data_IF_093788992061
#
_entry.id   IF_093788992061
#
_cell.length_a   1.000
_cell.length_b   1.000
_cell.length_c   1.000
_cell.angle_alpha   90.00
_cell.angle_beta   90.00
_cell.angle_gamma   90.00
#
_symmetry.space_group_name_H-M   'P 1'
#
loop_
_entity.id
_entity.type
_entity.pdbx_description
1 polymer ?
#
# COMPACT_ATOMS: atom_id res chain seq x y z
N UNK A 1 -16.76 8.92 0.95
CA UNK A 1 -17.06 8.38 3.11
C UNK A 1 -16.87 7.33 3.05
N UNK A 2 -18.09 6.61 2.40
CA UNK A 2 -18.47 5.56 3.11
C UNK A 2 -17.56 4.31 2.92
N UNK A 3 -16.32 4.47 2.63
CA UNK A 3 -15.43 3.70 2.07
C UNK A 3 -13.68 4.04 3.09
N UNK A 4 -14.38 4.44 4.23
CA UNK A 4 -13.24 4.95 5.22
C UNK A 4 -13.12 2.81 6.13
N UNK A 5 -11.41 2.46 6.06
CA UNK A 5 -11.67 1.41 6.73
C UNK A 5 -11.23 2.04 8.36
N UNK A 6 -10.79 1.07 8.95
CA UNK A 6 -10.29 1.11 10.28
C UNK A 6 -8.69 1.29 10.16
N UNK A 7 -7.95 2.51 10.81
CA UNK A 7 -6.52 2.92 10.34
C UNK A 7 -5.58 1.99 10.92
N UNK A 8 -4.94 0.79 10.47
CA UNK A 8 -4.11 0.37 11.06
C UNK A 8 -2.72 0.34 11.20
N UNK A 9 -1.83 1.34 10.45
CA UNK A 9 -0.54 1.30 10.44
C UNK A 9 0.21 1.71 12.01
N UNK A 10 -1.01 2.30 12.97
CA UNK A 10 -0.08 2.80 14.02
C UNK A 10 0.25 1.46 15.18
N UNK A 11 -0.89 0.71 14.79
CA UNK A 11 -0.99 -0.41 15.37
C UNK A 11 -0.24 -1.74 14.74
N UNK A 12 -0.04 -1.92 13.76
CA UNK A 12 1.00 -2.43 13.29
C UNK A 12 2.64 -1.67 13.17
N UNK A 13 3.20 -0.82 13.38
CA UNK A 13 4.17 -0.29 13.57
C UNK A 13 4.35 -0.08 15.24
N UNK A 14 3.16 -0.72 16.24
CA UNK A 14 3.54 -0.64 17.68
C UNK A 14 3.96 -2.10 17.63
N UNK A 15 3.28 -3.15 17.15
CA UNK A 15 3.53 -4.32 16.68
C UNK A 15 4.57 -4.88 16.56
N UNK A 16 5.47 -4.35 15.35
CA UNK A 16 6.76 -4.80 15.03
C UNK A 16 7.89 -3.59 16.08
N UNK A 17 7.44 -2.44 16.73
CA UNK A 17 8.06 -2.06 18.08
C UNK A 17 8.62 -3.44 18.70
N UNK A 18 7.30 -3.71 19.68
CA UNK A 18 7.14 -4.60 20.79
C UNK A 18 8.23 -6.07 20.43
N UNK A 19 7.80 -6.62 18.82
CA UNK A 19 8.72 -7.79 18.52
C UNK A 19 10.49 -7.50 17.67
N UNK A 20 10.56 -6.29 17.67
CA UNK A 20 11.87 -5.87 16.95
C UNK A 20 12.59 -4.87 17.44
N UNK A 21 11.74 -3.55 17.83
CA UNK A 21 12.60 -2.50 18.01
C UNK A 21 13.51 -2.59 19.58
N UNK A 22 14.37 -1.99 19.22
CA UNK A 22 15.52 -1.39 20.14
C UNK A 22 15.54 -0.11 21.21
N UNK A 23 14.79 0.74 20.27
CA UNK A 23 14.87 2.35 20.50
C UNK A 23 13.47 2.40 21.08
N UNK A 24 13.83 3.61 22.33
CA UNK A 24 12.32 3.94 23.01
C UNK A 24 11.32 4.27 22.40
N UNK A 25 10.03 3.90 21.99
CA UNK A 25 8.89 4.35 21.71
C UNK A 25 8.52 5.59 20.98
N UNK A 26 9.00 6.66 22.43
CA UNK A 26 8.42 8.41 21.88
C UNK A 26 9.91 8.99 20.96
N UNK A 27 11.04 7.99 21.25
CA UNK A 27 12.24 9.14 20.27
C UNK A 27 12.16 8.66 18.78
N UNK A 28 11.19 7.68 18.50
CA UNK A 28 11.38 7.32 17.00
C UNK A 28 10.05 8.36 16.17
N UNK A 29 9.70 9.17 17.59
CA UNK A 29 8.32 9.89 16.34
C UNK A 29 9.02 11.41 16.26
N UNK A 30 9.91 11.62 17.47
CA UNK A 30 10.61 13.10 17.73
C UNK A 30 10.95 13.94 16.41
N UNK A 31 11.74 13.00 14.86
CA UNK A 31 11.95 13.93 14.17
C UNK A 31 11.13 14.40 13.34
N UNK A 32 9.99 13.12 12.90
CA UNK A 32 8.75 13.63 12.71
C UNK A 32 8.03 15.03 12.90
N UNK A 33 7.80 14.84 14.44
CA UNK A 33 7.03 16.05 15.35
C UNK A 33 7.78 17.38 15.09
N UNK A 34 9.29 17.49 14.87
CA UNK A 34 10.12 18.34 14.48
C UNK A 34 9.69 18.96 13.14
N UNK A 35 9.75 17.98 12.51
CA UNK A 35 9.63 18.49 11.12
C UNK A 35 8.24 18.88 10.98
N UNK A 36 7.09 18.66 11.51
CA UNK A 36 5.49 19.18 11.23
C UNK A 36 5.46 20.41 12.60
N UNK A 37 6.12 20.43 13.40
CA UNK A 37 6.44 21.94 13.77
C UNK A 37 6.74 23.24 12.87
N UNK A 38 8.08 22.65 12.89
CA UNK A 38 9.09 23.94 12.16
C UNK A 38 8.56 24.21 11.21
N UNK A 39 8.21 22.53 10.34
CA UNK A 39 7.67 23.41 8.86
C UNK A 39 8.67 22.95 7.88
N UNK A 40 8.31 22.60 6.38
CA UNK A 40 9.77 22.11 5.80
C UNK A 40 9.24 22.40 4.23
N UNK A 41 10.44 22.61 2.91
CA UNK A 41 9.70 22.73 2.01
C UNK A 41 9.26 22.26 0.80
N UNK A 42 7.74 22.16 0.61
CA UNK A 42 7.13 21.59 0.14
C UNK A 42 7.90 20.75 -0.93
N UNK A 43 8.30 19.45 -1.49
CA UNK A 43 8.75 18.72 -2.65
C UNK A 43 7.83 19.06 -3.85
N UNK A 44 9.05 18.55 -4.67
CA UNK A 44 8.19 18.78 -6.45
C UNK A 44 6.92 17.88 -6.61
N UNK A 45 7.55 16.39 -5.73
CA UNK A 45 6.46 15.36 -5.78
C UNK A 45 5.06 15.96 -5.29
N UNK A 46 5.10 16.20 -4.02
CA UNK A 46 4.01 16.70 -3.54
C UNK A 46 3.22 17.98 -3.70
N UNK A 47 3.67 18.96 -4.03
CA UNK A 47 3.51 20.35 -5.31
C UNK A 47 2.19 19.92 -6.12
N UNK A 48 2.54 18.59 -7.14
CA UNK A 48 2.20 18.02 -8.64
C UNK A 48 0.72 17.22 -7.53
N UNK A 49 0.94 17.46 -6.65
CA UNK A 49 -0.59 16.57 -6.15
C UNK A 49 -1.50 17.45 -5.27
N UNK A 50 -1.24 19.06 -4.80
CA UNK A 50 -2.22 19.82 -3.96
C UNK A 50 -3.57 20.70 -5.22
N UNK A 51 -3.07 20.05 -6.33
CA UNK A 51 -4.21 20.47 -7.06
C UNK A 51 -5.23 19.83 -6.80
N UNK A 52 -5.03 18.53 -6.41
CA UNK A 52 -5.94 17.61 -6.38
C UNK A 52 -6.55 18.02 -4.91
N UNK A 53 -6.39 18.40 -3.93
CA UNK A 53 -6.90 18.90 -2.89
C UNK A 53 -8.07 20.22 -2.66
N UNK A 54 -8.14 20.68 -4.45
CA UNK A 54 -8.62 22.21 -4.53
C UNK A 54 -10.42 21.51 -4.97
N UNK A 55 -10.76 21.02 -4.16
CA UNK A 55 -12.50 20.71 -4.18
C UNK A 55 -13.43 21.46 -2.98
N UNK A 56 -14.36 21.12 -3.42
CA UNK A 56 -15.37 22.14 -2.46
C UNK A 56 -15.95 21.03 -1.02
N UNK A 57 -15.63 19.80 -1.77
CA UNK A 57 -15.84 18.75 -0.34
C UNK A 57 -14.72 18.03 0.52
N UNK A 58 -13.55 19.46 0.41
CA UNK A 58 -12.30 18.97 0.45
C UNK A 58 -11.68 20.56 1.80
N UNK A 59 -12.42 21.16 1.94
CA UNK A 59 -12.46 22.62 2.65
C UNK A 59 -10.71 22.51 3.63
N UNK A 60 -11.21 21.44 4.81
CA UNK A 60 -9.67 21.32 5.77
C UNK A 60 -8.81 20.96 4.87
N UNK A 61 -8.80 20.10 4.38
CA UNK A 61 -7.35 19.78 3.31
C UNK A 61 -7.16 20.61 2.57
N UNK A 62 -8.07 21.48 1.63
CA UNK A 62 -7.65 22.66 1.03
C UNK A 62 -6.49 23.82 1.85
N UNK A 63 -7.80 24.02 2.72
CA UNK A 63 -6.89 25.03 3.76
C UNK A 63 -5.44 24.60 4.55
N UNK A 64 -5.19 23.03 4.25
CA UNK A 64 -3.71 23.06 4.86
C UNK A 64 -2.20 22.82 4.09
N UNK A 65 -3.47 22.78 2.96
CA UNK A 65 -2.31 23.58 1.60
C UNK A 65 -2.32 24.60 0.78
N UNK A 66 -2.97 25.66 1.35
CA UNK A 66 -3.38 27.46 1.08
C UNK A 66 -2.81 28.45 2.09
N UNK A 67 -2.29 28.96 1.35
CA UNK A 67 -1.56 30.27 2.14
C UNK A 67 -2.78 30.92 3.02
N UNK A 68 -2.36 32.13 3.69
CA UNK A 68 -3.00 32.99 4.35
C UNK A 68 -4.14 33.40 3.22
N UNK A 69 -3.71 33.47 2.12
CA UNK A 69 -4.64 34.41 0.70
C UNK A 69 -5.63 33.78 0.18
N UNK A 70 -5.70 32.65 0.05
CA UNK A 70 -6.43 31.25 -0.11
C UNK A 70 -5.45 30.29 -1.53
N UNK A 71 -4.46 31.19 -1.59
CA UNK A 71 -3.91 30.17 -2.87
C UNK A 71 -3.11 29.00 -2.17
N UNK A 72 -2.96 28.13 -3.36
CA UNK A 72 -2.15 26.80 -2.72
C UNK A 72 -1.00 27.09 -3.07
N UNK A 73 -0.55 26.57 -2.28
CA UNK A 73 1.23 26.65 -1.94
C UNK A 73 1.65 25.58 -2.85
N UNK A 74 3.08 25.93 -3.55
CA UNK A 74 3.80 25.41 -4.64
C UNK A 74 5.02 24.60 -4.05
N UNK A 75 6.05 24.18 -4.83
CA UNK A 75 7.09 23.24 -4.74
C UNK A 75 8.26 24.57 -4.00
N UNK A 76 8.58 24.24 -2.66
CA UNK A 76 9.20 24.92 -1.91
C UNK A 76 8.82 25.90 -1.05
N UNK A 77 7.78 26.07 -1.19
CA UNK A 77 6.95 27.20 -0.10
C UNK A 77 7.19 26.21 1.12
N UNK A 78 6.58 26.73 2.33
CA UNK A 78 7.22 26.41 3.41
C UNK A 78 5.73 25.63 4.25
N UNK A 79 5.45 24.79 4.57
CA UNK A 79 4.51 23.82 4.80
C UNK A 79 4.77 23.47 6.48
N UNK A 80 3.52 23.65 7.56
CA UNK A 80 3.64 23.40 8.68
C UNK A 80 2.50 22.50 8.96
N UNK A 81 2.32 21.27 9.52
CA UNK A 81 1.84 20.46 10.13
C UNK A 81 1.41 20.23 11.59
N UNK A 82 0.91 21.40 12.50
CA UNK A 82 1.06 21.81 13.94
C UNK A 82 -0.13 20.52 14.38
N UNK A 83 -1.18 19.92 13.99
CA UNK A 83 -2.04 19.36 14.35
C UNK A 83 -1.78 17.97 14.36
N UNK A 84 -0.87 17.74 12.97
CA UNK A 84 -0.26 16.34 13.31
C UNK A 84 1.42 16.26 14.35
N UNK A 85 1.88 17.44 14.49
CA UNK A 85 2.78 17.04 15.74
C UNK A 85 1.81 17.22 16.93
N UNK A 86 0.83 17.57 16.91
CA UNK A 86 0.25 17.20 18.63
C UNK A 86 -0.02 15.96 18.36
N UNK A 87 -0.89 15.04 17.63
CA UNK A 87 -1.21 13.80 17.56
C UNK A 87 0.17 12.83 17.32
N UNK A 88 0.93 13.63 17.20
CA UNK A 88 2.54 12.28 17.07
C UNK A 88 2.97 12.21 18.32
N UNK A 89 2.61 13.19 19.05
CA UNK A 89 3.43 13.90 20.36
C UNK A 89 2.18 12.95 21.64
N UNK A 90 0.82 12.87 20.81
CA UNK A 90 0.18 12.45 22.20
C UNK A 90 0.66 10.30 21.85
N UNK A 91 0.84 10.24 20.72
CA UNK A 91 1.04 8.81 20.67
C UNK A 91 2.57 8.59 20.99
N UNK A 92 3.21 9.37 21.08
CA UNK A 92 5.05 9.44 21.56
C UNK A 92 4.72 9.08 22.70
N UNK A 93 3.83 9.61 23.65
CA UNK A 93 4.06 9.89 25.52
C UNK A 93 3.00 8.81 25.87
N UNK A 94 2.20 8.49 25.13
CA UNK A 94 0.99 7.53 25.53
C UNK A 94 0.83 6.22 24.99
N UNK A 95 1.63 5.86 24.01
CA UNK A 95 1.48 5.06 23.07
C UNK A 95 0.74 5.00 22.19
N UNK A 96 0.61 4.12 21.26
CA UNK A 96 -0.54 3.60 20.53
C UNK A 96 -2.17 3.51 20.56
N UNK A 97 -2.03 3.03 22.11
CA UNK A 97 -3.63 3.43 22.30
C UNK A 97 -4.37 4.69 22.69
N UNK A 98 -3.39 5.24 22.58
CA UNK A 98 -4.04 7.00 22.58
C UNK A 98 -4.37 7.23 21.03
N UNK A 99 -4.09 6.86 19.94
CA UNK A 99 -4.81 6.54 18.76
C UNK A 99 -6.58 6.19 18.71
N UNK A 100 -6.56 5.10 19.72
CA UNK A 100 -7.37 3.69 19.41
C UNK A 100 -8.61 3.97 20.17
N UNK A 101 -8.19 4.24 21.28
CA UNK A 101 -9.43 4.80 22.88
C UNK A 101 -9.39 5.98 23.39
N UNK A 102 -8.87 7.01 22.94
CA UNK A 102 -8.62 8.50 23.39
C UNK A 102 -9.19 9.55 22.54
N UNK A 103 -9.01 10.80 22.99
CA UNK A 103 -9.55 12.50 22.20
C UNK A 103 -9.17 11.94 20.78
N UNK A 104 -8.55 10.90 20.26
CA UNK A 104 -7.68 11.36 18.69
C UNK A 104 -8.38 10.30 18.54
N UNK A 105 -9.16 9.04 18.83
CA UNK A 105 -10.31 8.67 18.14
C UNK A 105 -11.65 9.21 18.14
N UNK A 106 -11.86 9.61 19.34
CA UNK A 106 -13.08 10.25 19.26
C UNK A 106 -13.59 11.43 18.30
N UNK A 107 -12.31 11.99 18.05
CA UNK A 107 -12.19 13.31 16.87
C UNK A 107 -12.21 12.71 15.48
N UNK A 108 -11.57 11.21 15.15
CA UNK A 108 -11.68 10.89 14.06
C UNK A 108 -13.12 10.06 13.77
N UNK A 109 -13.56 9.71 14.69
CA UNK A 109 -14.81 8.78 13.76
C UNK A 109 -15.84 10.11 14.33
N UNK A 110 -15.96 11.36 14.85
CA UNK A 110 -16.57 12.25 14.71
C UNK A 110 -16.61 13.18 12.87
N UNK A 111 -15.55 12.93 12.74
CA UNK A 111 -14.86 13.56 11.38
C UNK A 111 -15.23 12.43 10.52
N UNK A 112 -15.00 11.76 10.50
CA UNK A 112 -15.74 10.08 9.44
C UNK A 112 -17.04 10.01 9.41
N UNK A 113 -17.66 10.53 10.57
CA UNK A 113 -19.20 10.13 10.76
C UNK A 113 -19.75 11.29 9.96
N UNK A 114 -19.19 12.47 10.51
CA UNK A 114 -20.06 13.92 9.90
C UNK A 114 -19.91 13.63 8.16
N UNK A 115 -18.63 13.30 7.42
CA UNK A 115 -18.29 12.74 6.24
C UNK A 115 -19.62 12.07 5.37
N UNK A 116 -19.93 10.99 6.39
CA UNK A 116 -20.90 10.20 5.76
C UNK A 116 -20.15 8.73 6.30
N UNK A 117 -19.15 8.56 6.65
CA UNK A 117 -19.34 6.93 7.25
C UNK A 117 -19.26 6.50 8.37
N UNK A 118 -19.37 5.19 8.33
CA UNK A 118 -19.79 4.24 9.33
C UNK A 118 -19.10 3.74 10.26
N UNK A 119 -17.48 4.05 10.42
CA UNK A 119 -16.65 3.39 11.13
C UNK A 119 -17.53 3.88 12.26
N UNK A 120 -17.00 3.40 13.46
CA UNK A 120 -17.61 3.55 15.09
C UNK A 120 -16.11 3.76 16.18
N UNK A 121 -16.38 4.18 17.01
CA UNK A 121 -15.02 3.87 18.37
C UNK A 121 -14.91 2.86 18.37
N UNK A 122 -15.87 1.58 18.55
CA UNK A 122 -15.83 0.34 18.98
C UNK A 122 -14.68 -0.55 17.93
N UNK A 123 -15.29 -0.51 16.30
CA UNK A 123 -14.38 -0.73 15.40
C UNK A 123 -12.83 0.19 15.64
N UNK A 124 -12.70 1.00 16.00
CA UNK A 124 -11.31 1.29 16.07
C UNK A 124 -10.76 0.62 17.31
N UNK A 125 -11.41 0.57 18.78
CA UNK A 125 -10.80 -0.24 20.05
C UNK A 125 -10.48 -1.76 19.85
N UNK A 126 -11.26 -2.26 19.17
CA UNK A 126 -11.56 -3.49 18.79
C UNK A 126 -10.14 -4.36 17.74
N UNK A 127 -9.70 -3.18 17.06
CA UNK A 127 -8.91 -3.33 15.88
C UNK A 127 -7.06 -3.92 16.17
N UNK A 128 -6.99 -5.10 15.88
CA UNK A 128 -5.73 -5.53 15.98
C UNK A 128 -5.09 -5.94 14.78
N UNK A 129 -3.49 -5.36 15.03
CA UNK A 129 -2.75 -5.77 13.99
C UNK A 129 -2.23 -7.41 14.02
N UNK A 130 -2.65 -8.08 12.55
CA UNK A 130 -2.52 -9.55 12.75
C UNK A 130 -0.81 -9.80 12.42
N UNK A 131 0.24 -10.47 13.44
CA UNK A 131 1.27 -11.11 12.74
C UNK A 131 0.80 -12.49 11.93
N UNK A 132 1.62 -12.79 10.76
CA UNK A 132 0.83 -13.80 10.12
C UNK A 132 2.22 -14.22 9.31
N UNK A 133 3.10 -15.57 9.38
CA UNK A 133 4.50 -16.13 8.55
C UNK A 133 3.81 -15.52 7.42
N UNK A 134 5.09 -15.13 6.16
CA UNK A 134 5.44 -15.04 5.09
C UNK A 134 5.06 -16.35 3.96
N UNK A 135 4.32 -15.80 3.01
CA UNK A 135 4.30 -16.73 2.31
C UNK A 135 5.72 -17.30 1.29
N UNK A 136 6.76 -17.89 0.79
CA UNK A 136 7.18 -18.41 0.26
C UNK A 136 7.51 -18.79 -1.65
N UNK A 137 7.77 -18.27 -2.16
CA UNK A 137 7.76 -19.56 -3.30
C UNK A 137 9.32 -19.55 -3.98
N UNK A 138 10.14 -20.61 -4.42
CA UNK A 138 11.33 -21.05 -5.48
C UNK A 138 11.31 -20.73 -6.71
N UNK A 139 12.15 -19.50 -6.62
CA UNK A 139 12.76 -19.16 -8.10
C UNK A 139 13.97 -19.53 -8.20
N UNK A 140 14.41 -20.78 -9.01
CA UNK A 140 15.90 -21.27 -9.21
C UNK A 140 16.38 -21.32 -7.61
N UNK A 141 17.99 -20.52 -7.97
CA UNK A 141 18.63 -20.80 -6.59
C UNK A 141 17.89 -19.48 -5.28
N UNK A 142 16.88 -18.36 -5.68
CA UNK A 142 16.56 -17.81 -4.83
C UNK A 142 15.19 -18.43 -4.06
N UNK A 143 15.00 -17.60 -2.95
CA UNK A 143 13.31 -17.60 -2.05
C UNK A 143 12.69 -16.23 -2.11
N UNK A 144 11.41 -16.31 -2.72
CA UNK A 144 11.17 -15.05 -2.67
C UNK A 144 10.08 -14.88 -1.51
N UNK A 145 9.95 -14.04 -0.45
CA UNK A 145 8.92 -14.24 0.19
C UNK A 145 7.92 -13.20 0.60
N UNK A 146 6.65 -12.95 0.49
CA UNK A 146 5.68 -11.93 0.51
C UNK A 146 4.58 -12.24 1.56
N UNK A 147 3.67 -11.21 1.98
CA UNK A 147 2.47 -11.78 3.10
C UNK A 147 1.64 -12.29 2.18
N UNK A 148 0.78 -12.97 2.73
CA UNK A 148 -0.08 -13.57 2.86
C UNK A 148 -1.45 -12.93 1.82
N UNK A 149 -2.60 -13.73 1.56
CA UNK A 149 -3.62 -12.51 0.87
C UNK A 149 -4.46 -12.03 2.54
N UNK A 150 -4.62 -10.66 2.36
CA UNK A 150 -4.95 -10.13 0.82
C UNK A 150 -4.21 -8.82 0.31
N UNK A 151 -3.15 -9.42 0.83
CA UNK A 151 -1.65 -8.87 0.09
C UNK A 151 -1.65 -9.40 -1.43
N UNK A 152 -1.10 -8.28 -2.53
CA UNK A 152 -0.96 -8.71 -3.91
C UNK A 152 -0.17 -9.52 -4.49
N UNK A 153 1.27 -10.07 -3.17
CA UNK A 153 2.59 -10.58 -3.58
C UNK A 153 2.44 -11.77 -4.57
N UNK A 154 1.33 -12.54 -4.37
CA UNK A 154 0.71 -13.97 -4.74
C UNK A 154 0.77 -13.89 -6.27
N UNK A 155 0.08 -12.69 -7.29
CA UNK A 155 0.25 -12.55 -7.94
C UNK A 155 1.36 -12.32 -8.85
N UNK A 156 2.24 -11.45 -8.00
CA UNK A 156 3.97 -11.28 -8.36
C UNK A 156 4.31 -12.89 -8.48
N UNK A 157 4.30 -13.62 -7.44
CA UNK A 157 4.39 -15.38 -7.60
C UNK A 157 3.97 -16.38 -8.77
N UNK A 158 2.83 -15.76 -9.23
CA UNK A 158 2.04 -16.54 -9.91
C UNK A 158 2.90 -16.14 -11.39
N UNK A 159 2.83 -14.57 -11.87
CA UNK A 159 3.87 -14.50 -12.47
C UNK A 159 4.85 -14.75 -13.17
N UNK A 160 5.84 -15.08 -11.98
CA UNK A 160 7.64 -15.30 -11.90
C UNK A 160 7.21 -16.88 -12.63
N UNK A 161 6.15 -17.61 -11.53
CA UNK A 161 6.17 -18.31 -12.17
C UNK A 161 6.20 -19.29 -13.47
N UNK A 162 4.60 -18.62 -13.80
CA UNK A 162 4.69 -18.87 -15.14
C UNK A 162 5.65 -18.57 -16.56
N UNK A 163 6.64 -17.43 -15.52
CA UNK A 163 7.50 -16.86 -16.91
C UNK A 163 9.36 -17.97 -16.66
N UNK A 164 8.94 -18.51 -15.20
CA UNK A 164 10.05 -19.05 -15.21
C UNK A 164 10.83 -20.36 -16.15
N UNK A 165 9.62 -21.38 -16.68
CA UNK A 165 10.06 -21.97 -17.81
C UNK A 165 10.54 -21.27 -19.35
N UNK A 166 10.44 -20.28 -19.06
CA UNK A 166 10.80 -19.75 -20.64
C UNK A 166 12.20 -19.41 -20.86
N UNK A 167 12.70 -19.70 -19.44
CA UNK A 167 14.44 -19.47 -19.20
C UNK A 167 15.23 -18.55 -20.19
N UNK A 168 14.19 -16.93 -19.59
CA UNK A 168 14.95 -15.70 -20.21
C UNK A 168 16.17 -15.53 -19.54
N UNK A 169 17.18 -15.48 -20.55
CA UNK A 169 18.58 -14.85 -20.51
C UNK A 169 19.24 -13.80 -21.36
N UNK A 170 20.11 -12.79 -20.39
CA UNK A 170 20.57 -12.49 -21.82
C UNK A 170 21.08 -12.54 -23.14
N UNK A 171 21.55 -13.96 -23.26
CA UNK A 171 21.48 -14.76 -25.00
C UNK A 171 20.26 -14.86 -25.14
N UNK A 172 18.94 -15.43 -24.81
CA UNK A 172 17.62 -15.23 -25.68
C UNK A 172 17.01 -14.01 -25.45
N UNK A 173 17.79 -13.08 -25.13
CA UNK A 173 16.75 -11.88 -25.80
C UNK A 173 17.85 -10.58 -26.31
N UNK A 174 18.88 -11.04 -27.52
CA UNK A 174 19.51 -10.19 -27.92
C UNK A 174 19.11 -10.39 -29.43
N UNK A 175 18.05 -11.20 -30.37
CA UNK A 175 17.21 -10.96 -31.35
C UNK A 175 16.31 -9.85 -31.14
N UNK A 176 16.06 -9.39 -31.87
CA UNK A 176 14.97 -8.37 -31.38
C UNK A 176 13.40 -9.09 -31.28
N UNK A 177 13.32 -9.97 -32.42
CA UNK A 177 12.14 -11.16 -32.91
C UNK A 177 11.80 -11.89 -31.39
N UNK A 178 12.75 -12.50 -30.57
CA UNK A 178 13.23 -12.93 -29.23
C UNK A 178 12.81 -12.03 -28.12
N UNK A 179 13.41 -10.56 -28.25
CA UNK A 179 13.21 -9.48 -27.13
C UNK A 179 12.01 -9.42 -27.38
N UNK A 180 10.76 -9.19 -28.67
CA UNK A 180 9.11 -8.99 -28.62
C UNK A 180 8.94 -10.31 -28.07
N UNK A 181 9.22 -11.06 -28.23
CA UNK A 181 8.01 -12.65 -27.91
C UNK A 181 8.14 -12.68 -26.21
N UNK A 182 9.57 -12.31 -25.52
CA UNK A 182 9.68 -12.45 -24.33
C UNK A 182 8.77 -11.66 -23.88
N UNK A 183 8.26 -9.82 -24.16
CA UNK A 183 7.39 -9.05 -23.70
C UNK A 183 5.90 -9.10 -23.95
N UNK A 184 5.79 -9.83 -25.42
CA UNK A 184 4.58 -10.38 -25.69
C UNK A 184 3.88 -11.62 -23.87
N UNK A 185 5.06 -12.31 -24.02
CA UNK A 185 4.54 -13.56 -22.82
C UNK A 185 4.38 -13.12 -21.57
N UNK A 186 5.18 -11.98 -20.86
CA UNK A 186 5.40 -10.82 -19.81
C UNK A 186 3.76 -10.52 -19.70
N UNK A 187 3.50 -9.69 -21.04
CA UNK A 187 2.31 -8.92 -20.80
C UNK A 187 0.94 -9.79 -20.63
N UNK A 188 0.81 -11.01 -21.44
CA UNK A 188 -0.04 -12.09 -21.48
C UNK A 188 0.13 -12.44 -19.82
N UNK A 189 1.02 -13.22 -19.22
CA UNK A 189 1.20 -13.14 -17.81
C UNK A 189 0.61 -12.21 -16.94
N UNK A 190 0.90 -11.08 -17.31
CA UNK A 190 0.45 -9.96 -16.05
C UNK A 190 -1.55 -10.36 -17.01
N UNK A 191 -1.65 -9.89 -17.92
CA UNK A 191 -3.26 -9.99 -18.24
C UNK A 191 -3.84 -11.09 -17.31
N UNK A 192 -3.67 -12.65 -17.35
CA UNK A 192 -4.25 -13.62 -16.65
C UNK A 192 -4.05 -13.34 -15.03
N UNK A 193 -2.72 -12.73 -14.75
CA UNK A 193 -2.57 -12.36 -13.04
C UNK A 193 -3.91 -11.44 -12.63
N UNK A 194 -3.90 -10.42 -13.79
CA UNK A 194 -4.90 -9.47 -13.52
C UNK A 194 -6.28 -9.56 -13.37
N UNK A 195 -6.72 -10.69 -14.44
CA UNK A 195 -8.05 -11.61 -14.20
C UNK A 195 -8.38 -12.32 -12.92
N UNK A 196 -7.26 -12.70 -12.17
CA UNK A 196 -7.56 -13.51 -10.87
C UNK A 196 -7.11 -13.21 -9.67
N UNK A 197 -6.57 -11.73 -10.18
CA UNK A 197 -6.58 -10.88 -8.57
C UNK A 197 -8.01 -10.51 -7.88
N UNK A 198 -8.95 -10.75 -8.34
CA UNK A 198 -10.20 -10.48 -7.56
C UNK A 198 -10.44 -11.92 -6.92
N UNK A 199 -9.64 -12.74 -6.78
CA UNK A 199 -9.51 -14.24 -6.14
C UNK A 199 -8.99 -13.75 -4.43
N UNK A 200 -7.99 -12.51 -4.72
CA UNK A 200 -6.73 -12.25 -3.46
C UNK A 200 -8.10 -11.41 -2.12
N UNK A 201 -8.07 -12.06 -1.50
CA UNK A 201 -9.45 -11.36 -0.77
C UNK A 201 -8.83 -11.95 0.65
N UNK A 202 -9.35 -11.00 2.02
CA UNK A 202 -9.45 -11.31 3.02
C UNK A 202 -9.51 -13.05 3.49
N UNK A 203 -8.18 -13.95 4.05
CA UNK A 203 -8.45 -15.21 4.06
C UNK A 203 -9.40 -15.54 5.46
N UNK A 204 -10.22 -14.60 6.15
CA UNK A 204 -11.07 -14.81 6.76
C UNK A 204 -13.20 -14.99 6.27
N UNK A 205 -12.56 -15.10 4.83
CA UNK A 205 -13.76 -14.66 4.05
C UNK A 205 -13.46 -15.76 2.99
N UNK A 206 -12.93 -17.18 3.28
CA UNK A 206 -12.90 -17.95 2.57
C UNK A 206 -11.95 -18.22 0.83
N UNK A 207 -10.90 -17.22 1.04
CA UNK A 207 -10.27 -16.81 -0.15
C UNK A 207 -9.18 -17.93 -0.09
N UNK A 208 -8.43 -18.82 0.83
CA UNK A 208 -7.01 -18.99 1.20
C UNK A 208 -6.66 -20.30 0.03
N UNK A 209 -8.10 -21.17 -0.16
CA UNK A 209 -7.38 -22.39 -1.03
C UNK A 209 -7.30 -21.75 -2.36
N UNK A 210 -8.05 -21.14 -2.78
CA UNK A 210 -7.43 -20.47 -4.49
C UNK A 210 -6.73 -19.63 -3.92
N UNK A 211 -6.13 -19.08 -3.57
CA UNK A 211 -4.87 -18.38 -2.92
C UNK A 211 -3.60 -19.54 -3.30
N UNK A 212 -3.86 -20.39 -2.31
CA UNK A 212 -2.99 -21.35 -2.72
C UNK A 212 -2.61 -22.17 -3.85
N UNK A 213 -3.62 -22.34 -4.80
CA UNK A 213 -3.61 -22.69 -5.78
C UNK A 213 -2.57 -21.87 -6.49
N UNK A 214 -2.73 -20.89 -6.72
CA UNK A 214 -1.69 -19.31 -7.35
C UNK A 214 0.14 -19.98 -7.32
N UNK A 215 0.20 -20.47 -6.08
CA UNK A 215 1.58 -20.38 -5.72
C UNK A 215 1.73 -21.93 -6.61
N UNK A 216 1.81 -22.68 -6.92
CA UNK A 216 1.06 -24.09 -7.51
C UNK A 216 2.15 -24.34 -8.81
N UNK A 217 2.95 -24.74 -8.98
CA UNK A 217 3.43 -25.23 -10.20
C UNK A 217 2.60 -25.58 -11.75
N UNK A 218 1.67 -26.82 -11.18
CA UNK A 218 0.56 -26.94 -11.97
C UNK A 218 -0.64 -26.01 -12.35
N UNK A 219 -0.89 -24.53 -11.66
CA UNK A 219 -1.71 -23.96 -12.11
C UNK A 219 -0.86 -23.01 -12.64
N UNK A 220 -0.01 -23.02 -12.78
CA UNK A 220 1.20 -21.85 -13.77
C UNK A 220 1.64 -22.33 -15.00
N UNK A 221 1.83 -23.99 -14.88
CA UNK A 221 2.03 -24.57 -16.00
C UNK A 221 0.36 -24.36 -16.96
N UNK A 222 -0.66 -24.72 -16.49
CA UNK A 222 -1.95 -24.23 -16.84
C UNK A 222 -1.90 -23.31 -17.25
N UNK A 223 -2.01 -21.60 -16.76
CA UNK A 223 -2.09 -20.85 -17.80
C UNK A 223 -1.12 -20.04 -18.42
N UNK A 224 0.29 -20.84 -18.28
CA UNK A 224 1.37 -21.00 -19.51
C UNK A 224 0.57 -21.40 -20.64
N UNK A 225 -0.05 -22.24 -20.98
CA UNK A 225 -0.92 -23.17 -22.29
C UNK A 225 -1.47 -22.66 -22.63
N UNK A 226 -2.64 -21.58 -21.93
CA UNK A 226 -2.85 -20.76 -22.72
C UNK A 226 -2.50 -19.54 -22.89
N UNK A 227 -1.47 -18.78 -23.22
CA UNK A 227 -0.37 -18.31 -23.57
C UNK A 227 -0.08 -18.20 -25.33
N UNK A 228 -0.97 -18.03 -26.03
CA UNK A 228 -0.22 -17.67 -27.08
C UNK A 228 0.73 -17.17 -28.19
N UNK A 229 1.27 -17.39 -28.71
CA UNK A 229 2.55 -16.81 -29.43
C UNK A 229 2.34 -16.20 -30.67
N UNK A 230 1.28 -16.24 -31.51
CA UNK A 230 1.04 -15.58 -32.31
C UNK A 230 -0.10 -14.03 -31.86
N UNK A 231 -0.47 -13.55 -30.77
CA UNK A 231 -1.62 -13.14 -30.48
C UNK A 231 -1.64 -12.92 -29.35
N UNK A 232 -2.82 -11.85 -28.86
CA UNK A 232 -3.54 -11.62 -27.58
C UNK A 232 -5.12 -12.16 -27.76
N UNK A 233 -5.93 -11.74 -26.62
CA UNK A 233 -7.45 -12.24 -26.63
C UNK A 233 -7.99 -10.56 -26.23
N UNK A 234 -9.48 -11.19 -26.23
CA UNK A 234 -10.18 -9.50 -25.37
C UNK A 234 -9.72 -9.69 -24.49
N UNK A 235 -10.81 -8.78 -23.46
CA UNK A 235 -10.74 -8.56 -21.92
C UNK A 235 -11.34 -9.58 -21.43
N UNK A 236 -12.28 -10.50 -22.07
CA UNK A 236 -13.22 -11.47 -21.36
C UNK A 236 -12.08 -12.73 -21.34
N UNK A 237 -11.53 -13.11 -22.64
CA UNK A 237 -10.32 -14.10 -22.13
C UNK A 237 -9.89 -14.11 -21.09
N UNK A 238 -9.23 -13.47 -20.45
CA UNK A 238 -8.89 -13.13 -19.50
C UNK A 238 -9.76 -12.75 -18.09
N UNK A 239 -10.60 -12.28 -17.95
CA UNK A 239 -11.91 -12.33 -17.39
C UNK A 239 -11.37 -11.31 -16.71
N UNK A 240 -10.58 -9.85 -17.06
CA UNK A 240 -10.54 -8.78 -16.73
C UNK A 240 -11.74 -7.43 -16.73
N UNK A 241 -11.98 -7.41 -15.77
CA UNK A 241 -13.12 -6.18 -16.12
C UNK A 241 -12.11 -4.34 -15.95
N UNK A 242 -12.04 -3.87 -17.00
CA UNK A 242 -11.55 -2.84 -17.09
C UNK A 242 -11.76 -1.48 -15.85
N UNK A 243 -10.75 -1.56 -14.77
CA UNK A 243 -10.83 -0.09 -13.48
C UNK A 243 -9.65 0.66 -13.79
N UNK A 244 -10.00 1.94 -13.32
CA UNK A 244 -9.04 2.83 -13.35
C UNK A 244 -8.12 2.31 -12.28
N UNK A 245 -6.93 2.27 -12.29
CA UNK A 245 -5.40 2.03 -11.21
C UNK A 245 -5.61 3.57 -10.46
N UNK A 246 -5.76 3.02 -8.74
CA UNK A 246 -5.56 3.60 -8.16
C UNK A 246 -4.02 4.26 -7.64
N UNK A 247 -3.32 5.61 -7.14
CA UNK A 247 -2.49 5.93 -6.98
C UNK A 247 -2.53 6.27 -5.68
N UNK A 248 -1.70 6.16 -4.70
CA UNK A 248 -1.02 6.29 -3.07
C UNK A 248 -0.25 5.54 -2.49
N UNK A 249 0.46 5.23 -2.61
CA UNK A 249 1.01 4.17 -1.79
C UNK A 249 2.84 4.63 -1.76
N UNK A 250 3.18 4.86 -0.67
CA UNK A 250 4.49 4.84 -0.77
C UNK A 250 5.25 3.55 -0.29
N UNK A 251 6.74 2.52 -0.67
CA UNK A 251 7.00 2.02 -0.06
C UNK A 251 8.55 2.31 0.44
N UNK A 252 9.49 1.31 1.70
CA UNK A 252 10.56 2.04 2.44
C UNK A 252 11.28 -0.22 2.35
N UNK A 253 12.45 0.12 1.87
CA UNK A 253 13.68 -1.29 2.33
C UNK A 253 14.47 -0.57 3.05
N UNK A 254 14.90 -1.12 4.46
CA UNK A 254 15.84 -0.52 4.99
C UNK A 254 16.66 -2.14 5.06
N UNK A 255 17.93 -2.08 5.27
CA UNK A 255 19.04 -3.13 5.75
C UNK A 255 20.15 -2.66 7.03
N UNK A 256 19.86 -2.99 7.72
CA UNK A 256 20.92 -2.74 8.83
C UNK A 256 22.20 -3.46 9.38
N UNK A 257 23.31 -3.28 9.21
CA UNK A 257 24.42 -3.48 9.64
C UNK A 257 24.40 -4.98 10.55
N UNK A 258 23.54 -5.08 11.33
CA UNK A 258 23.08 -6.45 11.98
C UNK A 258 22.29 -7.28 11.11
N UNK A 259 22.47 -7.21 9.35
CA UNK A 259 21.93 -8.00 8.80
C UNK A 259 20.46 -8.21 8.83
N UNK A 260 19.64 -7.32 9.45
CA UNK A 260 17.89 -7.43 9.42
C UNK A 260 17.77 -6.49 8.52
N UNK A 261 16.70 -7.07 7.22
CA UNK A 261 16.29 -6.24 6.15
C UNK A 261 14.71 -6.00 6.66
N UNK A 262 13.99 -5.21 6.63
CA UNK A 262 13.09 -4.71 6.72
C UNK A 262 11.93 -4.32 5.01
N UNK A 263 10.93 -4.37 4.92
CA UNK A 263 10.30 -4.26 3.45
C UNK A 263 8.71 -3.58 3.50
N UNK A 264 8.82 -2.35 3.55
CA UNK A 264 7.23 -1.40 3.74
C UNK A 264 6.48 -1.31 2.91
N UNK A 265 5.56 -1.84 2.92
CA UNK A 265 4.51 -1.01 1.95
C UNK A 265 3.07 -0.41 2.57
N UNK A 266 3.47 1.08 2.44
CA UNK A 266 2.21 1.61 3.38
C UNK A 266 1.60 2.78 2.46
N UNK A 267 -0.13 2.81 2.41
CA UNK A 267 -0.97 3.05 1.49
C UNK A 267 -2.19 3.87 2.46
N UNK A 268 -2.90 4.75 1.78
CA UNK A 268 -3.95 5.12 2.01
C UNK A 268 -5.11 5.05 0.92
N UNK A 269 -4.65 4.10 -0.29
CA UNK A 269 -5.14 3.84 -1.15
C UNK A 269 -5.59 4.99 -2.57
N UNK A 270 -5.43 6.36 -2.13
CA UNK A 270 -5.70 7.28 -3.20
C UNK A 270 -4.62 8.70 -2.67
N UNK A 271 -4.53 9.56 -3.79
CA UNK A 271 -3.79 10.80 -3.47
C UNK A 271 -4.63 11.36 -2.20
N UNK A 272 -4.22 11.37 -1.36
CA UNK A 272 -4.81 12.07 0.38
C UNK A 272 -6.40 11.36 0.27
N UNK A 273 -6.05 9.65 -0.17
CA UNK A 273 -7.23 8.94 0.38
C UNK A 273 -8.67 9.22 0.38
N UNK A 274 -9.29 9.36 1.81
CA UNK A 274 -10.90 9.53 1.48
C UNK A 274 -11.10 11.29 1.34
N UNK A 275 -10.22 11.86 1.36
CA UNK A 275 -10.15 13.52 1.42
C UNK A 275 -10.85 14.07 2.99
N UNK A 276 -11.06 12.91 4.07
CA UNK A 276 -11.76 13.31 5.11
C UNK A 276 -10.41 14.03 5.95
N UNK A 277 -9.98 15.43 6.50
CA UNK A 277 -8.78 15.54 7.01
C UNK A 277 -9.25 16.53 8.48
N UNK A 278 -8.51 15.74 9.60
CA UNK A 278 -8.88 16.49 10.99
C UNK A 278 -9.17 17.47 11.10
N UNK A 279 -10.04 18.04 11.70
CA UNK A 279 -10.70 19.66 12.53
C UNK A 279 -9.54 19.46 13.66
#
# INVERSE_FOLDING_TARGET
SAWIGVPGEIRGYEQAHKLYGKLPWASLFQPTIKLAREGFPIPAIQARYIPYADTNLTEPLRKLFSDKDGQLLKAGDMIKREKLADTLEMIANQGADAFYNGKIAEDLIRDIQEAGGTVTVQDLASYRATVTDAWAITLGEYQMYFPPPPAGGIMLSLILNIMKEYNLSPATLKKKEEKTLAYHRIIEAFKFANGLKKHIRDPGFSSEEMAKKFTEDSFAKHIRSLISSEGTHDAQYYNITPYLDSVGTTHVSVLAEDGSAVSVTSTINHIFGSNVYLR
#
